data_IF_325359063832
#
_entry.id   IF_325359063832
#
_cell.length_a   1.000
_cell.length_b   1.000
_cell.length_c   1.000
_cell.angle_alpha   90.00
_cell.angle_beta   90.00
_cell.angle_gamma   90.00
#
_symmetry.space_group_name_H-M   'P 1'
#
loop_
_entity.id
_entity.type
_entity.pdbx_description
1 polymer ?
#
# COMPACT_ATOMS: atom_id res chain seq x y z
N UNK A 1 12.45 -1.29 23.76
CA UNK A 1 11.42 -2.52 24.06
C UNK A 1 10.22 -2.05 24.20
N UNK A 2 10.15 -1.37 25.69
CA UNK A 2 8.92 -1.03 25.88
C UNK A 2 7.93 -0.47 25.58
N UNK A 3 8.29 1.09 24.70
CA UNK A 3 7.63 1.79 23.94
C UNK A 3 6.82 1.45 22.88
N UNK A 4 7.50 0.51 22.05
CA UNK A 4 6.54 0.00 20.89
C UNK A 4 5.53 -1.49 21.31
N UNK A 5 6.20 -1.59 22.75
CA UNK A 5 4.87 -3.06 23.24
C UNK A 5 3.87 -2.27 23.77
N UNK A 6 4.00 -1.18 24.41
CA UNK A 6 3.19 0.16 24.64
C UNK A 6 2.13 0.39 23.40
N UNK A 7 2.44 0.63 22.54
CA UNK A 7 1.94 1.42 21.19
C UNK A 7 1.31 0.37 20.74
N UNK A 8 2.02 -1.21 20.67
CA UNK A 8 1.12 -2.56 20.38
C UNK A 8 0.09 -2.85 21.10
N UNK A 9 -0.28 -2.37 22.18
CA UNK A 9 -1.35 -2.61 23.46
C UNK A 9 -2.17 -1.58 23.48
N UNK A 10 -1.90 -0.13 23.30
CA UNK A 10 -2.71 0.84 22.68
C UNK A 10 -3.50 0.46 21.56
N UNK A 11 -2.74 0.16 20.66
CA UNK A 11 -3.35 -0.36 19.42
C UNK A 11 -4.36 -1.70 19.07
N UNK A 12 -3.70 -2.88 19.86
CA UNK A 12 -5.04 -3.35 20.27
C UNK A 12 -6.75 -3.07 21.06
N UNK A 13 -5.98 -2.08 22.10
CA UNK A 13 -7.11 -1.18 22.86
C UNK A 13 -7.90 -0.79 21.72
N UNK A 14 -7.82 -0.02 20.70
CA UNK A 14 -8.24 0.91 19.82
C UNK A 14 -9.35 0.09 18.99
N UNK A 15 -8.73 -1.36 18.85
CA UNK A 15 -9.40 -2.09 17.59
C UNK A 15 -10.76 -2.93 18.69
N UNK A 16 -10.50 -3.43 19.91
CA UNK A 16 -10.91 -3.76 20.80
C UNK A 16 -12.24 -2.95 21.78
N UNK A 17 -12.09 -2.22 21.87
CA UNK A 17 -12.00 -1.07 22.32
C UNK A 17 -14.37 -1.09 22.19
N UNK A 18 -14.70 -1.24 21.10
CA UNK A 18 -16.08 -1.31 20.95
C UNK A 18 -16.43 -2.78 21.11
N UNK A 19 -15.37 -3.48 21.23
CA UNK A 19 -16.46 -4.67 21.94
C UNK A 19 -17.85 -4.98 23.22
N UNK A 20 -17.30 -4.49 24.06
CA UNK A 20 -18.29 -4.51 24.83
C UNK A 20 -19.45 -3.89 24.69
N UNK A 21 -19.21 -3.06 23.66
CA UNK A 21 -20.56 -2.51 22.93
C UNK A 21 -21.40 -3.26 22.33
N UNK A 22 -20.83 -4.23 21.76
CA UNK A 22 -21.31 -5.37 20.64
C UNK A 22 -22.08 -6.33 21.60
N UNK A 23 -21.58 -6.64 22.72
CA UNK A 23 -22.17 -7.39 23.64
C UNK A 23 -23.58 -7.10 24.12
N UNK A 24 -23.79 -6.09 23.91
CA UNK A 24 -24.73 -5.43 24.56
C UNK A 24 -25.01 -5.13 26.05
N UNK A 25 -23.75 -4.89 26.55
CA UNK A 25 -23.32 -4.32 27.59
C UNK A 25 -23.49 -2.57 28.21
N UNK A 26 -24.07 -2.22 29.30
CA UNK A 26 -24.38 -1.13 29.31
C UNK A 26 -22.95 0.00 29.83
N UNK A 27 -22.84 0.21 28.56
CA UNK A 27 -21.78 0.98 28.23
C UNK A 27 -22.02 2.77 28.24
N UNK A 28 -21.20 3.17 29.75
CA UNK A 28 -21.65 4.58 29.95
C UNK A 28 -21.30 5.65 28.44
N UNK A 29 -22.12 6.28 27.97
CA UNK A 29 -22.31 7.02 26.96
C UNK A 29 -21.56 8.28 26.48
N UNK A 30 -20.63 8.53 27.74
CA UNK A 30 -19.78 9.66 27.41
C UNK A 30 -18.26 9.03 26.89
N UNK A 31 -18.29 7.54 27.27
CA UNK A 31 -16.89 6.69 27.15
C UNK A 31 -17.07 6.51 25.25
N UNK A 32 -18.79 6.20 24.89
CA UNK A 32 -18.90 5.64 23.27
C UNK A 32 -19.04 7.06 22.77
N UNK A 33 -18.61 8.14 23.33
CA UNK A 33 -18.95 9.55 22.40
C UNK A 33 -17.65 9.58 22.19
N UNK A 34 -16.21 9.32 23.35
CA UNK A 34 -15.00 9.65 23.29
C UNK A 34 -14.44 8.64 22.53
N UNK A 35 -14.28 7.12 22.34
CA UNK A 35 -14.05 6.77 21.95
C UNK A 35 -14.66 6.94 19.94
N UNK A 36 -15.79 7.31 19.67
CA UNK A 36 -16.10 7.64 18.08
C UNK A 36 -15.33 8.97 18.35
N UNK A 37 -14.63 9.76 18.79
CA UNK A 37 -14.04 10.69 18.48
C UNK A 37 -12.54 10.43 18.42
N UNK A 38 -11.67 9.45 19.14
CA UNK A 38 -10.82 9.95 19.34
C UNK A 38 -10.11 8.16 18.79
N UNK A 39 -10.80 7.58 18.64
CA UNK A 39 -10.12 6.00 17.68
C UNK A 39 -9.74 6.51 16.50
N UNK A 40 -10.15 7.09 15.68
CA UNK A 40 -9.38 7.77 14.36
C UNK A 40 -8.18 8.09 14.52
N UNK A 41 -7.78 9.61 15.39
CA UNK A 41 -6.70 10.02 15.72
C UNK A 41 -5.69 9.61 16.33
N UNK A 42 -6.17 8.75 16.82
CA UNK A 42 -5.07 7.83 18.22
C UNK A 42 -4.78 6.81 17.55
N UNK A 43 -5.27 5.90 16.58
CA UNK A 43 -4.82 4.97 15.62
C UNK A 43 -3.68 5.45 14.20
N UNK A 44 -4.09 6.94 13.82
CA UNK A 44 -3.24 7.48 12.96
C UNK A 44 -1.82 7.89 13.96
N UNK A 45 -2.13 8.47 14.94
CA UNK A 45 -0.61 8.74 16.22
C UNK A 45 -0.23 7.67 16.73
N UNK A 46 -0.46 6.87 16.74
CA UNK A 46 0.38 5.62 16.52
C UNK A 46 1.19 4.49 15.61
N UNK A 47 0.92 4.87 14.63
CA UNK A 47 1.42 4.35 13.06
C UNK A 47 2.26 5.67 12.88
N UNK A 48 1.97 6.76 13.75
CA UNK A 48 2.97 8.03 13.41
C UNK A 48 4.21 8.11 13.91
N UNK A 49 4.06 7.70 15.42
CA UNK A 49 4.73 7.06 16.99
C UNK A 49 5.76 5.92 16.06
N UNK A 50 5.17 5.09 15.54
CA UNK A 50 5.81 3.63 15.32
C UNK A 50 6.66 4.43 13.84
N UNK A 51 6.34 4.82 12.85
CA UNK A 51 7.47 5.66 11.99
C UNK A 51 8.78 6.61 12.47
N UNK A 52 7.93 7.39 13.40
CA UNK A 52 8.86 8.27 14.15
C UNK A 52 10.48 7.26 15.11
N UNK A 53 9.74 6.12 15.93
CA UNK A 53 10.79 5.69 16.52
C UNK A 53 11.80 4.56 15.55
N UNK A 54 11.06 4.63 14.23
CA UNK A 54 11.89 3.64 12.98
C UNK A 54 13.07 4.92 13.38
N UNK A 55 12.69 6.13 12.73
CA UNK A 55 13.95 7.11 12.07
C UNK A 55 15.05 7.20 13.34
N UNK A 56 14.45 7.34 14.78
CA UNK A 56 15.33 7.62 15.87
C UNK A 56 16.20 6.05 15.83
N UNK A 57 15.83 5.01 15.19
CA UNK A 57 17.22 4.01 15.45
C UNK A 57 17.18 3.73 16.55
N UNK A 58 15.67 3.66 17.23
CA UNK A 58 15.76 2.99 19.08
C UNK A 58 15.30 1.54 18.49
N UNK A 59 15.77 0.88 19.69
CA UNK A 59 16.17 -0.74 19.50
C UNK A 59 14.24 -1.24 19.62
N UNK A 60 14.13 -1.75 18.06
CA UNK A 60 12.94 -2.13 17.55
C UNK A 60 13.05 -3.26 16.97
N UNK A 61 14.11 -3.68 16.91
CA UNK A 61 14.70 -4.63 16.14
C UNK A 61 13.64 -5.92 15.79
N UNK A 62 13.67 -6.74 16.77
CA UNK A 62 12.30 -7.33 16.40
C UNK A 62 11.10 -7.27 15.67
N UNK A 63 10.22 -6.35 15.80
CA UNK A 63 9.22 -5.56 15.25
C UNK A 63 9.69 -4.88 14.13
N UNK A 64 10.70 -4.36 13.79
CA UNK A 64 11.20 -4.18 12.90
C UNK A 64 11.64 -5.08 11.18
N UNK A 65 12.34 -6.22 12.39
CA UNK A 65 12.32 -7.03 11.30
C UNK A 65 10.91 -8.15 10.65
N UNK A 66 9.80 -8.41 11.41
CA UNK A 66 8.65 -8.32 11.21
C UNK A 66 8.19 -7.23 9.71
N UNK A 67 8.20 -6.21 9.83
CA UNK A 67 8.02 -5.15 9.29
C UNK A 67 8.49 -5.20 7.76
N UNK A 68 10.13 -5.34 7.84
CA UNK A 68 10.64 -5.46 6.76
C UNK A 68 10.55 -7.13 6.15
N UNK A 69 9.66 -7.86 6.83
CA UNK A 69 9.17 -9.07 5.85
C UNK A 69 9.23 -8.66 3.76
N UNK A 70 9.76 -9.58 3.62
CA UNK A 70 9.86 -9.84 1.80
C UNK A 70 8.52 -10.02 1.43
N UNK A 71 7.50 -10.02 1.99
CA UNK A 71 6.15 -9.86 1.39
C UNK A 71 5.67 -8.85 1.86
N UNK A 72 6.02 -7.75 2.35
CA UNK A 72 5.45 -5.93 2.28
C UNK A 72 5.99 -5.28 1.45
N UNK A 73 7.31 -6.16 0.86
CA UNK A 73 7.80 -5.08 -0.06
C UNK A 73 7.13 -4.76 -1.69
N UNK A 74 6.58 -5.62 -2.18
CA UNK A 74 5.81 -5.59 -3.58
C UNK A 74 4.20 -5.25 -2.84
N UNK A 75 3.81 -5.19 -1.69
CA UNK A 75 2.63 -4.84 -1.12
C UNK A 75 2.58 -3.41 -0.97
N UNK A 76 3.65 -3.38 -0.64
CA UNK A 76 3.60 -0.99 -0.18
C UNK A 76 4.13 -0.60 -1.44
N UNK A 77 4.32 -1.37 -2.39
CA UNK A 77 4.32 -0.35 -3.48
C UNK A 77 3.18 -0.64 -4.65
N UNK A 78 2.10 -1.99 -4.33
CA UNK A 78 0.69 -1.96 -4.78
C UNK A 78 -0.14 -1.24 -4.37
N UNK A 79 -0.06 -0.30 -2.46
CA UNK A 79 -0.99 -0.07 -1.72
C UNK A 79 -1.95 1.07 -1.94
N UNK A 80 -1.31 2.32 -2.91
CA UNK A 80 -2.04 3.11 -3.60
C UNK A 80 -2.64 2.72 -4.75
N UNK A 81 -2.05 1.97 -5.56
CA UNK A 81 -3.71 1.21 -6.30
C UNK A 81 -4.72 0.60 -5.65
N UNK A 82 -4.44 0.17 -4.60
CA UNK A 82 -5.45 -1.13 -3.97
C UNK A 82 -6.15 0.27 -3.72
N UNK A 83 -5.65 1.43 -2.65
CA UNK A 83 -6.44 2.69 -2.59
C UNK A 83 -7.36 3.33 -3.64
N UNK A 84 -6.94 3.27 -4.90
CA UNK A 84 -7.97 4.00 -5.41
C UNK A 84 -8.91 3.18 -5.78
N UNK A 85 -8.48 1.94 -5.78
CA UNK A 85 -9.64 0.60 -6.45
C UNK A 85 -10.83 0.40 -5.18
N UNK A 86 -10.37 0.26 -4.21
CA UNK A 86 -10.92 0.34 -2.84
C UNK A 86 -12.36 0.95 -2.65
N UNK A 87 -12.39 1.98 -3.26
CA UNK A 87 -13.58 2.88 -3.31
C UNK A 87 -14.64 2.40 -4.18
N UNK A 88 -14.48 2.52 -5.99
CA UNK A 88 -15.40 1.68 -6.79
C UNK A 88 -15.56 0.90 -6.13
N UNK A 89 -14.47 -0.03 -5.54
CA UNK A 89 -15.22 -1.64 -5.54
C UNK A 89 -16.21 -1.86 -4.35
N UNK A 90 -15.92 -0.92 -3.28
CA UNK A 90 -17.10 -0.85 -2.32
C UNK A 90 -18.47 -0.12 -2.25
N UNK A 91 -18.46 0.19 -3.53
CA UNK A 91 -19.60 1.14 -4.08
C UNK A 91 -20.48 0.39 -4.95
N UNK A 92 -19.22 -0.64 -5.66
CA UNK A 92 -20.03 -1.82 -6.40
C UNK A 92 -20.91 -2.98 -5.67
N UNK A 93 -20.50 -2.85 -4.57
CA UNK A 93 -20.02 -4.21 -3.42
C UNK A 93 -21.57 -3.71 -2.76
N UNK A 94 -21.71 -2.29 -2.46
CA UNK A 94 -23.12 -1.71 -1.73
C UNK A 94 -24.01 -1.66 -2.77
N UNK A 95 -23.84 -1.13 -4.32
CA UNK A 95 -25.09 -1.54 -5.18
C UNK A 95 -25.32 -2.77 -5.24
N UNK A 96 -24.74 -4.08 -5.40
CA UNK A 96 -25.15 -5.66 -5.51
C UNK A 96 -26.02 -5.84 -4.72
N UNK A 97 -25.98 -5.44 -3.26
CA UNK A 97 -26.52 -5.46 -2.09
C UNK A 97 -28.19 -4.77 -1.94
N UNK A 98 -29.23 -5.65 -2.70
CA UNK A 98 -30.40 -5.15 -3.05
C UNK A 98 -31.68 -5.41 -1.51
N UNK A 99 -30.61 -6.29 -0.60
CA UNK A 99 -31.78 -6.34 1.02
C UNK A 99 -30.51 -5.45 2.05
N UNK A 100 -31.45 -5.22 2.78
CA UNK A 100 -30.62 -4.56 4.21
C UNK A 100 -29.84 -5.76 4.79
N UNK A 101 -28.97 -5.19 4.89
CA UNK A 101 -27.72 -6.63 5.43
C UNK A 101 -28.49 -6.44 7.42
N UNK A 102 -28.53 -7.34 7.72
CA UNK A 102 -28.12 -7.51 9.43
C UNK A 102 -27.05 -7.62 9.45
N UNK A 103 -26.46 -6.24 10.22
CA UNK A 103 -25.59 -5.92 11.01
C UNK A 103 -24.92 -6.43 12.03
N UNK A 104 -25.09 -8.14 11.70
CA UNK A 104 -24.11 -8.92 13.03
C UNK A 104 -22.95 -8.77 12.65
N UNK A 105 -22.04 -8.61 13.91
CA UNK A 105 -20.80 -8.47 13.59
C UNK A 105 -19.75 -9.51 12.58
N UNK A 106 -20.27 -10.78 12.89
CA UNK A 106 -19.83 -11.58 11.66
C UNK A 106 -19.96 -11.44 10.31
N UNK A 107 -21.27 -10.89 9.76
CA UNK A 107 -21.81 -10.30 8.55
C UNK A 107 -20.58 -8.99 8.03
N UNK A 108 -20.66 -8.64 9.14
CA UNK A 108 -19.62 -7.07 8.42
C UNK A 108 -18.21 -7.72 8.84
N UNK A 109 -17.77 -8.76 9.08
CA UNK A 109 -16.59 -9.02 8.90
C UNK A 109 -16.25 -9.91 7.55
N UNK A 110 -17.19 -10.81 7.23
CA UNK A 110 -17.47 -11.82 5.89
C UNK A 110 -16.96 -10.19 4.91
N UNK A 111 -17.87 -9.50 4.95
CA UNK A 111 -18.29 -8.28 3.92
C UNK A 111 -16.55 -7.48 4.14
N UNK A 112 -16.23 -6.87 4.83
CA UNK A 112 -15.34 -6.30 4.74
C UNK A 112 -13.92 -6.93 4.41
N UNK A 113 -14.06 -8.56 5.09
CA UNK A 113 -12.31 -9.13 4.27
C UNK A 113 -12.79 -9.50 3.22
N UNK A 114 -13.88 -9.78 2.46
CA UNK A 114 -14.61 -9.78 0.87
C UNK A 114 -14.12 -8.40 0.67
N UNK A 115 -14.33 -7.40 0.49
CA UNK A 115 -14.09 -6.30 0.01
C UNK A 115 -12.43 -5.96 0.09
N UNK A 116 -11.46 -5.74 0.97
CA UNK A 116 -10.14 -6.51 0.97
C UNK A 116 -9.74 -7.20 -0.01
N UNK A 117 -9.84 -8.47 -0.18
CA UNK A 117 -9.36 -9.45 -0.94
C UNK A 117 -9.73 -9.14 -2.66
N UNK A 118 -10.90 -8.85 -2.34
CA UNK A 118 -11.39 -8.25 -4.24
C UNK A 118 -10.83 -7.02 -4.01
N UNK A 119 -10.79 -6.03 -3.98
CA UNK A 119 -9.91 -5.01 -3.98
C UNK A 119 -8.92 -5.14 -4.53
N UNK A 120 -7.65 -5.65 -3.47
CA UNK A 120 -6.48 -5.90 -3.99
C UNK A 120 -6.51 -7.22 -4.90
N UNK A 121 -7.10 -8.16 -5.06
CA UNK A 121 -6.93 -9.04 -6.30
C UNK A 121 -7.20 -8.18 -7.45
N UNK A 122 -8.37 -7.12 -7.60
CA UNK A 122 -8.47 -6.47 -8.69
C UNK A 122 -7.27 -5.37 -9.25
N UNK A 123 -7.15 -5.05 -7.95
CA UNK A 123 -5.83 -4.35 -7.93
C UNK A 123 -4.68 -4.43 -8.44
N UNK A 124 -4.20 -5.91 -8.04
CA UNK A 124 -3.00 -6.65 -8.79
C UNK A 124 -3.46 -6.95 -10.52
N UNK A 125 -4.20 -7.72 -10.42
CA UNK A 125 -5.01 -7.48 -12.08
C UNK A 125 -4.45 -5.98 -12.55
N UNK A 126 -4.95 -5.15 -12.02
CA UNK A 126 -4.59 -3.85 -13.45
C UNK A 126 -3.33 -3.66 -13.54
N UNK A 127 -2.53 -3.34 -12.08
CA UNK A 127 -1.01 -3.12 -11.70
C UNK A 127 -0.20 -4.42 -12.69
N UNK A 128 -0.75 -5.47 -12.77
CA UNK A 128 -0.18 -6.52 -13.69
C UNK A 128 -0.74 -6.36 -15.34
N UNK A 129 -1.43 -5.83 -15.54
CA UNK A 129 -2.10 -5.46 -16.95
C UNK A 129 -2.01 -4.36 -17.34
N UNK A 130 -1.08 -3.19 -16.23
CA UNK A 130 -0.98 -2.08 -16.97
C UNK A 130 0.34 -1.64 -16.60
N UNK A 131 0.93 -1.97 -15.84
CA UNK A 131 2.42 -2.03 -15.53
C UNK A 131 3.68 -2.49 -16.39
N UNK A 132 3.03 -3.98 -16.74
CA UNK A 132 3.85 -5.23 -17.18
C UNK A 132 3.93 -4.67 -18.47
N UNK A 133 3.36 -3.72 -19.57
CA UNK A 133 3.04 -3.42 -21.08
C UNK A 133 3.77 -2.69 -20.78
N UNK A 134 3.84 -1.32 -19.90
CA UNK A 134 4.21 0.13 -19.58
C UNK A 134 5.72 -0.52 -19.60
N UNK A 135 6.18 -0.91 -18.87
CA UNK A 135 7.34 -1.19 -18.56
C UNK A 135 8.25 -1.58 -20.10
N UNK A 136 8.08 -2.69 -20.70
CA UNK A 136 7.74 -3.22 -21.80
C UNK A 136 7.85 -2.25 -22.96
N UNK A 137 7.15 -1.52 -23.16
CA UNK A 137 7.16 -0.23 -24.23
C UNK A 137 8.02 0.57 -23.97
N UNK A 138 8.45 1.19 -22.33
CA UNK A 138 9.58 2.15 -22.00
C UNK A 138 11.25 1.60 -22.64
N UNK A 139 10.89 0.39 -22.25
CA UNK A 139 12.28 -0.61 -22.23
C UNK A 139 12.61 -0.57 -23.52
N UNK A 140 11.76 -0.67 -24.74
CA UNK A 140 11.94 -0.78 -26.09
C UNK A 140 12.55 0.48 -26.19
N UNK A 141 11.34 1.34 -26.07
CA UNK A 141 11.87 2.85 -26.30
C UNK A 141 13.40 3.21 -25.96
N UNK A 142 13.98 3.15 -25.02
CA UNK A 142 14.75 3.39 -24.40
C UNK A 142 16.09 2.86 -24.99
N UNK A 143 16.15 1.22 -25.05
CA UNK A 143 16.67 0.77 -26.42
C UNK A 143 17.06 0.90 -27.80
N UNK A 144 15.78 1.69 -28.31
CA UNK A 144 15.74 2.35 -29.36
C UNK A 144 16.74 3.57 -29.71
N UNK A 145 16.76 4.54 -28.42
CA UNK A 145 17.22 5.81 -27.92
C UNK A 145 19.38 5.47 -27.89
N UNK A 146 19.05 4.33 -27.35
CA UNK A 146 20.54 3.86 -27.52
C UNK A 146 21.36 3.17 -28.61
N UNK A 147 20.34 2.55 -29.36
CA UNK A 147 20.77 1.98 -30.59
C UNK A 147 21.18 3.37 -31.64
N UNK A 148 20.49 4.46 -31.23
CA UNK A 148 20.73 5.21 -32.74
C UNK A 148 21.95 6.51 -31.94
N UNK A 149 22.01 6.63 -31.20
CA UNK A 149 23.08 7.15 -30.32
C UNK A 149 24.48 6.31 -30.34
N UNK A 150 24.46 4.65 -30.34
CA UNK A 150 25.62 3.92 -31.07
C UNK A 150 26.03 4.11 -32.59
N UNK A 151 24.56 4.16 -33.28
CA UNK A 151 25.37 4.37 -34.37
C UNK A 151 25.79 5.78 -35.34
N UNK A 152 25.28 6.82 -34.64
CA UNK A 152 25.95 7.79 -34.59
C UNK A 152 27.09 8.24 -34.29
N UNK A 153 27.61 7.83 -33.13
CA UNK A 153 28.81 7.52 -32.95
C UNK A 153 30.22 6.81 -33.74
N UNK A 154 29.20 5.64 -34.10
CA UNK A 154 30.21 4.88 -35.24
C UNK A 154 30.26 5.43 -36.67
N UNK A 155 29.21 6.05 -37.22
CA UNK A 155 29.48 7.08 -38.28
C UNK A 155 30.26 7.68 -38.02
N UNK A 156 30.35 9.09 -37.09
CA UNK A 156 31.11 9.92 -36.67
C UNK A 156 32.31 9.43 -36.87
N UNK A 157 33.37 8.17 -36.50
CA UNK A 157 34.30 7.90 -36.24
C UNK A 157 34.75 7.21 -37.69
N UNK A 158 33.76 6.54 -38.35
CA UNK A 158 34.36 6.06 -39.74
C UNK A 158 34.22 7.07 -40.76
N UNK A 159 34.01 8.46 -40.50
CA UNK A 159 33.98 9.95 -41.35
C UNK A 159 35.54 10.29 -40.99
N UNK A 160 35.67 10.39 -39.32
CA UNK A 160 37.01 10.80 -39.41
C UNK A 160 38.45 10.13 -39.47
N UNK A 161 37.78 8.77 -39.54
CA UNK A 161 38.75 7.72 -40.44
C UNK A 161 38.90 8.33 -41.90
N UNK A 162 38.34 8.63 -42.87
CA UNK A 162 38.64 8.79 -44.25
C UNK A 162 38.68 9.70 -44.17
N UNK A 163 38.50 11.26 -43.60
CA UNK A 163 38.64 11.75 -43.86
C UNK A 163 40.52 12.16 -43.84
N UNK A 164 40.90 10.97 -42.78
CA UNK A 164 42.66 11.14 -42.63
C UNK A 164 43.18 10.47 -42.90
N UNK A 165 42.52 9.43 -44.23
CA UNK A 165 43.46 8.95 -45.19
C UNK A 165 43.30 9.71 -46.48
N UNK A 166 42.47 10.91 -46.38
CA UNK A 166 42.51 11.44 -48.02
C UNK A 166 43.50 12.42 -47.95
N UNK A 167 43.73 13.62 -47.08
CA UNK A 167 45.23 14.01 -46.50
C UNK A 167 46.69 13.82 -46.22
N UNK A 168 46.62 12.16 -46.22
CA UNK A 168 48.38 11.55 -46.37
C UNK A 168 48.11 11.54 -48.27
#
# INVERSE_FOLDING_TARGET
LLAPLILFLFGIFVIFGLYPYAIGTSVPHIFLAAYSALHRPLWSFIICSLIYLRYQNRNIGRLLQFLEWRVFSPFAKNVFVVFLISEPVSLYLFSSLHRPLHATVWSLLNIAIGTIILSNFVAFLLDILISMPIRNVIFQLLKDEKCDTSIDIDYAHTLISDTKKDVE
#
